data_IF_115983877851
#
_entry.id   IF_115983877851
#
_cell.length_a   1.000
_cell.length_b   1.000
_cell.length_c   1.000
_cell.angle_alpha   90.00
_cell.angle_beta   90.00
_cell.angle_gamma   90.00
#
_symmetry.space_group_name_H-M   'P 1'
#
loop_
_entity.id
_entity.type
_entity.pdbx_description
1 polymer ?
#
# COMPACT_ATOMS: atom_id res chain seq x y z
N UNK A 1 -9.88 14.04 -8.22
CA UNK A 1 -10.64 14.48 -7.09
C UNK A 1 -11.29 15.38 -7.08
N UNK A 2 -10.29 16.34 -7.18
CA UNK A 2 -10.32 18.23 -6.72
C UNK A 2 -11.84 18.22 -7.73
N UNK A 3 -11.87 17.92 -9.23
CA UNK A 3 -12.82 18.08 -10.43
C UNK A 3 -14.43 17.17 -9.65
N UNK A 4 -14.17 16.05 -8.76
CA UNK A 4 -15.58 15.26 -8.05
C UNK A 4 -15.89 16.47 -7.34
N UNK A 5 -15.47 17.49 -6.59
CA UNK A 5 -15.58 18.21 -5.59
C UNK A 5 -16.82 19.32 -5.80
N UNK A 6 -18.25 19.49 -4.98
CA UNK A 6 -17.51 19.54 -3.35
C UNK A 6 -18.69 18.31 -3.01
N UNK A 7 -18.26 17.56 -2.01
CA UNK A 7 -18.13 16.18 -1.48
C UNK A 7 -19.54 16.84 -0.61
N UNK A 8 -20.47 16.04 -0.03
CA UNK A 8 -21.67 16.04 0.88
C UNK A 8 -21.13 15.22 2.30
N UNK A 9 -20.23 14.41 2.03
CA UNK A 9 -19.50 13.65 3.63
C UNK A 9 -18.49 12.70 3.41
N UNK A 10 -17.66 12.81 4.28
CA UNK A 10 -16.67 11.37 4.79
C UNK A 10 -16.73 10.75 3.68
N UNK A 11 -17.92 9.62 4.04
CA UNK A 11 -18.39 8.76 3.57
C UNK A 11 -18.92 8.69 2.37
N UNK A 12 -18.86 10.08 1.76
CA UNK A 12 -19.16 10.12 0.13
C UNK A 12 -17.68 10.24 -0.75
N UNK A 13 -16.86 11.05 0.02
CA UNK A 13 -15.45 10.88 -0.56
C UNK A 13 -14.77 9.39 -0.73
N UNK A 14 -15.06 8.61 0.54
CA UNK A 14 -14.41 7.36 0.39
C UNK A 14 -15.25 6.49 -0.74
N UNK A 15 -16.35 6.82 -0.63
CA UNK A 15 -17.24 6.14 -1.74
C UNK A 15 -16.70 6.34 -3.24
N UNK A 16 -16.83 7.56 -3.22
CA UNK A 16 -16.40 7.62 -4.89
C UNK A 16 -14.96 7.60 -5.07
N UNK A 17 -13.87 7.47 -4.30
CA UNK A 17 -12.54 7.28 -4.50
C UNK A 17 -12.37 5.53 -4.69
N UNK A 18 -12.73 5.18 -3.68
CA UNK A 18 -13.58 3.44 -4.09
C UNK A 18 -13.69 3.41 -5.43
N UNK A 19 -14.84 4.09 -5.97
CA UNK A 19 -15.07 3.77 -7.28
C UNK A 19 -14.15 4.06 -7.84
N UNK A 20 -13.31 5.06 -8.08
CA UNK A 20 -12.34 5.49 -9.10
C UNK A 20 -11.27 4.42 -9.28
N UNK A 21 -10.67 3.89 -8.06
CA UNK A 21 -9.68 3.11 -7.91
C UNK A 21 -10.04 2.27 -8.45
N UNK A 22 -10.67 0.87 -7.91
CA UNK A 22 -11.12 -0.29 -8.18
C UNK A 22 -11.51 -0.53 -9.50
N UNK A 23 -12.40 0.60 -9.91
CA UNK A 23 -13.54 0.35 -10.94
C UNK A 23 -12.90 1.21 -12.16
N UNK A 24 -12.98 2.47 -12.39
CA UNK A 24 -12.28 3.28 -13.18
C UNK A 24 -11.16 2.78 -13.90
N UNK A 25 -10.14 3.08 -12.91
CA UNK A 25 -8.85 3.61 -12.95
C UNK A 25 -7.94 1.97 -13.41
N UNK A 26 -7.13 2.19 -14.49
CA UNK A 26 -6.40 0.52 -14.96
C UNK A 26 -5.24 0.57 -13.59
N UNK A 27 -5.11 -0.78 -13.66
CA UNK A 27 -4.42 -1.09 -12.76
C UNK A 27 -2.60 -0.44 -13.27
N UNK A 28 -2.43 -0.62 -13.75
CA UNK A 28 -1.17 0.17 -14.15
C UNK A 28 -0.54 1.70 -13.21
N UNK A 29 -2.03 2.53 -13.72
CA UNK A 29 -2.02 3.26 -12.65
C UNK A 29 -1.90 3.50 -11.22
N UNK A 30 -2.16 2.66 -10.63
CA UNK A 30 -2.34 1.93 -9.55
C UNK A 30 -0.96 2.21 -9.29
N UNK A 31 -0.11 0.80 -10.04
CA UNK A 31 1.58 0.68 -9.55
C UNK A 31 2.73 2.24 -9.92
N UNK A 32 1.76 3.01 -10.39
CA UNK A 32 2.96 4.01 -10.46
C UNK A 32 2.36 5.25 -9.68
N UNK A 33 1.38 4.87 -8.85
CA UNK A 33 0.95 5.95 -7.90
C UNK A 33 1.36 5.28 -6.76
N UNK A 34 1.53 3.69 -6.34
CA UNK A 34 2.35 3.28 -5.13
C UNK A 34 3.82 3.12 -5.63
N UNK A 35 4.67 3.12 -6.57
CA UNK A 35 5.74 3.21 -6.81
C UNK A 35 6.59 4.49 -6.25
N UNK A 36 5.98 5.35 -6.26
CA UNK A 36 6.62 7.06 -5.91
C UNK A 36 6.51 7.27 -4.37
N UNK A 37 5.97 5.97 -3.74
CA UNK A 37 5.72 5.90 -1.74
C UNK A 37 6.81 5.27 -1.45
N UNK A 38 7.78 6.28 -0.76
CA UNK A 38 9.04 5.42 -0.23
C UNK A 38 7.86 4.61 1.12
N UNK A 39 8.73 3.92 1.10
CA UNK A 39 8.18 3.11 2.92
C UNK A 39 8.50 3.97 4.01
N UNK A 40 7.66 4.21 4.50
CA UNK A 40 8.34 5.22 6.52
C UNK A 40 8.81 4.05 7.06
N UNK A 41 10.25 4.32 7.22
CA UNK A 41 11.35 3.68 7.93
C UNK A 41 11.04 3.37 9.30
N UNK A 42 9.56 3.96 9.78
CA UNK A 42 9.45 3.76 11.63
C UNK A 42 8.91 2.97 11.83
N UNK A 43 8.15 1.98 11.31
CA UNK A 43 7.42 0.71 11.46
C UNK A 43 8.75 -0.53 11.24
N UNK A 44 9.99 -0.01 10.61
CA UNK A 44 10.68 -1.10 10.36
C UNK A 44 11.64 -1.15 12.10
N UNK A 45 12.26 0.51 12.78
CA UNK A 45 12.67 0.48 13.78
C UNK A 45 11.89 -0.09 15.15
N UNK A 46 10.61 -0.65 15.25
CA UNK A 46 10.34 -1.28 16.10
C UNK A 46 10.15 -3.25 15.81
N UNK A 47 10.65 -3.65 14.68
CA UNK A 47 10.60 -5.43 14.44
C UNK A 47 12.25 -5.71 14.72
N UNK A 48 11.98 -7.08 15.58
CA UNK A 48 13.05 -7.37 15.53
C UNK A 48 14.23 -8.07 14.09
N UNK A 49 15.39 -7.68 14.04
CA UNK A 49 16.33 -7.26 13.41
C UNK A 49 15.86 -8.84 12.17
N UNK A 50 15.73 -10.27 12.85
CA UNK A 50 15.34 -11.20 12.15
C UNK A 50 13.99 -10.92 11.33
N UNK A 51 13.41 -10.13 11.44
CA UNK A 51 12.10 -10.07 11.15
C UNK A 51 12.47 -9.09 9.97
N UNK A 52 13.23 -7.67 10.21
CA UNK A 52 13.20 -6.96 8.92
C UNK A 52 14.20 -7.67 7.85
N UNK A 53 14.68 -8.39 8.38
CA UNK A 53 15.44 -9.55 7.19
C UNK A 53 14.71 -10.16 6.21
N UNK A 54 13.77 -11.11 7.52
CA UNK A 54 12.60 -12.17 6.43
C UNK A 54 11.96 -10.48 5.47
N UNK A 55 11.19 -9.72 6.17
CA UNK A 55 10.28 -8.40 5.36
C UNK A 55 11.29 -8.20 4.07
N UNK A 56 12.86 -8.17 4.10
CA UNK A 56 13.64 -7.93 3.08
C UNK A 56 13.49 -8.55 2.34
N UNK A 57 13.72 -10.01 2.47
CA UNK A 57 14.05 -11.44 1.67
C UNK A 57 12.84 -11.51 0.76
N UNK A 58 11.78 -11.21 1.55
CA UNK A 58 10.24 -11.42 0.72
C UNK A 58 10.05 -10.25 0.03
N UNK A 59 10.53 -9.11 0.33
CA UNK A 59 10.18 -7.71 -0.52
C UNK A 59 10.70 -7.92 -1.72
N UNK A 60 12.13 -8.32 -1.76
CA UNK A 60 13.01 -8.68 -2.74
C UNK A 60 12.27 -9.82 -3.82
N UNK A 61 12.14 -11.19 -3.08
CA UNK A 61 11.37 -12.23 -3.95
C UNK A 61 9.79 -11.91 -4.95
N UNK A 62 9.06 -11.05 -3.87
CA UNK A 62 8.29 -10.51 -4.70
C UNK A 62 8.09 -9.31 -5.68
N UNK A 63 8.86 -8.49 -5.60
CA UNK A 63 9.35 -7.52 -6.45
C UNK A 63 10.19 -8.14 -7.82
N UNK A 64 11.17 -9.38 -7.70
CA UNK A 64 11.73 -10.31 -8.96
C UNK A 64 10.50 -10.85 -9.47
N UNK A 65 9.39 -11.41 -8.99
CA UNK A 65 8.22 -12.43 -9.35
C UNK A 65 7.31 -11.67 -10.07
N UNK A 66 7.18 -10.09 -9.36
CA UNK A 66 5.68 -9.25 -9.98
C UNK A 66 6.22 -8.25 -10.58
N UNK A 67 7.85 -7.58 -10.47
CA UNK A 67 8.21 -6.56 -11.03
C UNK A 67 7.42 -5.33 -10.40
N UNK A 68 6.86 -5.05 -9.29
CA UNK A 68 6.70 -4.19 -8.34
C UNK A 68 6.95 -4.49 -6.92
N UNK A 69 7.14 -3.27 -6.03
CA UNK A 69 7.11 -3.33 -5.13
C UNK A 69 5.82 -3.58 -3.79
N UNK A 70 6.22 -4.57 -2.86
CA UNK A 70 4.99 -5.26 -2.20
C UNK A 70 3.99 -4.35 -1.35
N UNK A 71 3.33 -3.94 -1.16
CA UNK A 71 2.92 -2.74 -0.32
C UNK A 71 1.18 -3.66 0.06
N UNK A 72 1.09 -2.72 1.60
CA UNK A 72 0.16 -3.35 2.15
C UNK A 72 -0.05 -1.97 3.43
N UNK A 73 -1.30 -2.02 4.00
CA UNK A 73 -1.61 -1.29 5.29
C UNK A 73 -0.90 -1.83 6.79
N UNK A 74 0.13 -1.27 7.17
CA UNK A 74 0.82 -1.55 8.79
C UNK A 74 -0.54 -1.14 9.81
N UNK A 75 -1.32 -0.32 9.38
CA UNK A 75 -1.88 0.43 10.41
C UNK A 75 -2.99 -0.93 11.04
N UNK A 76 -2.93 -1.42 12.32
CA UNK A 76 -3.78 -2.20 13.12
C UNK A 76 -3.10 -3.63 12.78
N UNK A 77 -2.20 -4.14 12.33
CA UNK A 77 -1.45 -5.31 12.39
C UNK A 77 0.02 -4.96 13.07
N UNK A 78 0.18 -6.55 13.40
CA UNK A 78 1.06 -6.86 13.72
C UNK A 78 1.98 -7.60 12.81
N UNK A 79 3.09 -7.79 12.52
CA UNK A 79 4.01 -8.60 11.63
C UNK A 79 3.84 -9.23 11.45
N UNK A 80 3.30 -10.18 12.26
CA UNK A 80 3.01 -11.76 12.11
C UNK A 80 1.94 -12.04 10.61
N UNK A 81 1.39 -11.03 10.91
CA UNK A 81 -0.18 -10.67 10.16
C UNK A 81 0.36 -10.41 8.57
N UNK A 82 1.79 -9.86 8.64
CA UNK A 82 2.24 -9.03 7.18
C UNK A 82 2.69 -10.66 6.32
N UNK A 83 3.31 -11.25 7.26
CA UNK A 83 4.16 -12.80 6.21
C UNK A 83 3.10 -14.13 5.97
N UNK A 84 1.97 -14.30 6.54
CA UNK A 84 0.84 -15.16 6.03
C UNK A 84 0.29 -15.00 5.24
#
# INVERSE_FOLDING_TARGET
MAMASPFSSLEHVITVTRDMWFYKLNVRFWLEAISGRSCSNEYLQMANKATMQELHEWGSMYEEKFGYAFVTCAAGRTYIYLLN
#
